data_IF_884474962702
#
_entry.id   IF_884474962702
#
_cell.length_a   1.000
_cell.length_b   1.000
_cell.length_c   1.000
_cell.angle_alpha   90.00
_cell.angle_beta   90.00
_cell.angle_gamma   90.00
#
_symmetry.space_group_name_H-M   'P 1'
#
loop_
_entity.id
_entity.type
_entity.pdbx_description
1 polymer ?
#
# COMPACT_ATOMS: atom_id res chain seq x y z
N UNK A 1 9.77 -0.16 3.52
CA UNK A 1 8.69 -0.15 2.84
C UNK A 1 7.01 0.31 3.15
N UNK A 2 6.20 0.60 2.44
CA UNK A 2 4.98 0.42 2.68
C UNK A 2 4.25 -0.59 2.89
N UNK A 3 3.64 -1.06 4.11
CA UNK A 3 3.01 -2.47 4.35
C UNK A 3 1.55 -2.35 4.84
N UNK A 4 0.53 -2.88 4.22
CA UNK A 4 -0.50 -3.36 4.73
C UNK A 4 -0.90 -3.52 6.53
N UNK A 5 -1.59 -2.90 7.06
CA UNK A 5 -1.77 -3.43 8.08
C UNK A 5 -3.08 -4.37 8.14
N UNK A 6 -3.55 -3.81 7.03
CA UNK A 6 -5.14 -5.11 7.00
C UNK A 6 -5.02 -5.42 6.07
N UNK A 7 -6.29 -6.21 6.01
CA UNK A 7 -6.41 -6.93 4.25
C UNK A 7 -7.33 -5.63 3.34
N UNK A 8 -6.81 -5.51 2.21
CA UNK A 8 -7.14 -4.55 1.36
C UNK A 8 -7.57 -5.29 0.13
N UNK A 9 -8.87 -5.31 0.17
CA UNK A 9 -9.50 -5.54 -1.12
C UNK A 9 -9.33 -4.77 -2.49
N UNK A 10 -9.74 -5.43 -3.72
CA UNK A 10 -9.38 -4.57 -4.78
C UNK A 10 -10.36 -3.73 -5.26
N UNK A 11 -9.66 -2.28 -5.64
CA UNK A 11 -10.53 -1.41 -5.73
C UNK A 11 -10.99 -0.15 -4.62
N UNK A 12 -10.02 -0.91 -3.72
CA UNK A 12 -10.23 -0.52 -2.88
C UNK A 12 -8.81 0.95 -2.36
N UNK A 13 -9.93 1.94 -1.47
CA UNK A 13 -9.93 3.63 -1.77
C UNK A 13 -8.30 3.51 -0.16
N UNK A 14 -7.42 3.18 -1.19
CA UNK A 14 -5.87 3.55 -0.01
C UNK A 14 -6.10 4.93 0.97
N UNK A 15 -5.96 4.52 2.05
CA UNK A 15 -5.93 5.50 3.64
C UNK A 15 -4.92 5.18 4.54
N UNK A 16 -4.31 6.27 4.95
CA UNK A 16 -3.31 6.47 5.66
C UNK A 16 -3.21 5.48 6.91
N UNK A 17 -4.22 4.90 7.22
CA UNK A 17 -4.37 3.81 8.41
C UNK A 17 -4.63 2.82 8.31
N UNK A 18 -4.22 2.53 6.99
CA UNK A 18 -4.51 1.07 5.87
C UNK A 18 -2.96 0.43 5.75
N UNK A 19 -2.03 1.83 5.69
CA UNK A 19 -0.62 1.34 5.44
C UNK A 19 0.32 1.23 6.67
N UNK A 20 1.64 0.86 6.79
CA UNK A 20 2.59 1.28 7.66
C UNK A 20 3.74 1.27 7.07
N UNK A 21 4.89 2.23 7.36
CA UNK A 21 6.11 1.68 6.74
C UNK A 21 7.14 0.56 7.96
N UNK A 22 7.69 -0.78 7.60
CA UNK A 22 8.19 -1.17 7.88
C UNK A 22 9.73 -1.57 7.29
N UNK A 23 10.49 -1.84 8.16
CA UNK A 23 11.98 -2.25 7.58
C UNK A 23 12.11 -3.51 7.72
N UNK A 24 13.03 -3.99 6.61
CA UNK A 24 13.49 -3.70 5.54
C UNK A 24 12.94 -3.30 4.28
N UNK A 25 13.17 -2.64 3.37
CA UNK A 25 12.46 -1.55 2.75
C UNK A 25 12.58 -1.97 0.71
N UNK A 26 12.16 -2.83 0.26
CA UNK A 26 12.15 -3.49 -1.09
C UNK A 26 10.86 -2.78 -1.93
N UNK A 27 9.57 -2.55 -1.17
CA UNK A 27 8.60 -2.15 -1.86
C UNK A 27 8.45 -0.52 -2.22
N UNK A 28 7.38 -0.02 -1.80
CA UNK A 28 6.90 1.33 -1.70
C UNK A 28 8.00 2.61 -0.89
N UNK A 29 8.51 3.84 -0.93
CA UNK A 29 9.29 4.13 0.09
C UNK A 29 8.71 4.86 0.87
N UNK A 30 8.45 4.90 1.44
CA UNK A 30 8.07 5.62 3.05
C UNK A 30 7.79 7.36 2.61
N UNK A 31 8.71 7.96 1.90
CA UNK A 31 8.85 9.29 1.41
C UNK A 31 7.53 9.21 0.57
N UNK A 32 6.88 8.10 -0.25
CA UNK A 32 5.95 8.45 -1.46
C UNK A 32 4.64 7.88 -1.10
N UNK A 33 4.47 7.33 -0.37
CA UNK A 33 3.25 6.34 0.38
C UNK A 33 2.21 7.99 0.12
N UNK A 34 2.40 9.25 0.39
CA UNK A 34 1.57 10.63 -0.07
C UNK A 34 0.77 10.14 -1.56
N UNK A 35 1.43 9.52 -2.73
CA UNK A 35 1.18 9.15 -4.05
C UNK A 35 0.07 8.17 -3.93
N UNK A 36 0.22 7.34 -2.95
CA UNK A 36 -0.64 6.34 -3.23
C UNK A 36 -1.89 6.15 -2.58
N UNK A 37 -2.31 7.41 -1.38
CA UNK A 37 -3.00 7.81 -0.68
C UNK A 37 -4.60 8.65 -1.08
N UNK A 38 -5.74 7.88 -1.49
CA UNK A 38 -6.52 8.65 -2.16
C UNK A 38 -6.56 7.22 -3.63
N UNK A 39 -5.69 6.70 -3.72
CA UNK A 39 -5.67 5.64 -5.01
C UNK A 39 -6.29 4.41 -4.63
N UNK A 40 -7.15 3.70 -5.40
CA UNK A 40 -7.34 2.97 -5.71
C UNK A 40 -6.31 1.78 -5.86
N UNK A 41 -6.51 0.45 -5.27
CA UNK A 41 -5.97 -0.79 -5.72
C UNK A 41 -6.31 -1.47 -6.72
N UNK A 42 -5.04 -2.36 -7.23
CA UNK A 42 -5.34 -2.63 -9.03
C UNK A 42 -5.53 -4.54 -8.14
N UNK A 43 -4.89 -5.09 -6.88
CA UNK A 43 -5.79 -6.23 -6.75
C UNK A 43 -5.55 -6.28 -5.25
N UNK A 44 -6.25 -6.96 -4.58
CA UNK A 44 -6.55 -7.47 -3.14
C UNK A 44 -4.89 -7.76 -2.64
N UNK A 45 -4.59 -7.00 -1.37
CA UNK A 45 -3.24 -7.00 -0.65
C UNK A 45 -3.80 -7.39 0.69
N UNK A 46 -3.07 -8.66 1.31
CA UNK A 46 -3.01 -9.27 2.55
C UNK A 46 -2.54 -8.56 3.39
N UNK A 47 -3.02 -8.31 4.67
CA UNK A 47 -2.31 -7.85 5.68
C UNK A 47 -1.14 -7.97 6.25
N UNK A 48 -0.06 -7.46 6.09
CA UNK A 48 1.37 -7.81 6.65
C UNK A 48 1.96 -8.05 5.30
N UNK A 49 1.14 -7.67 4.01
CA UNK A 49 2.21 -7.74 2.60
C UNK A 49 2.80 -6.41 2.25
N UNK A 50 3.89 -6.45 1.81
CA UNK A 50 4.54 -5.16 0.43
C UNK A 50 3.70 -4.74 0.12
N UNK A 51 3.06 -3.42 0.09
CA UNK A 51 2.75 -2.43 -1.34
C UNK A 51 3.61 -2.00 -2.36
N UNK A 52 3.44 -2.41 -3.55
CA UNK A 52 4.22 -2.21 -4.41
C UNK A 52 3.73 -1.30 -5.48
N UNK A 53 4.43 -0.84 -6.66
CA UNK A 53 3.43 0.38 -7.28
C UNK A 53 2.90 -0.18 -8.54
N UNK A 54 3.12 -1.43 -8.36
CA UNK A 54 1.92 -2.55 -9.34
C UNK A 54 1.03 -2.50 -8.46
N UNK A 55 0.50 -2.31 -7.37
CA UNK A 55 -0.52 -2.69 -6.87
C UNK A 55 -1.63 -1.44 -7.03
N UNK A 56 -1.31 -0.04 -7.79
CA UNK A 56 -1.38 0.76 -7.45
C UNK A 56 -2.08 1.11 -8.71
N UNK A 57 -3.54 1.71 -8.80
CA UNK A 57 -3.94 2.14 -10.15
C UNK A 57 -3.28 4.37 -9.94
N UNK A 58 -2.26 3.94 -10.54
CA UNK A 58 -1.82 5.53 -10.91
C UNK A 58 -2.77 6.41 -11.93
#
# INVERSE_FOLDING_TARGET
SVVAVRDIAAGEMLNRSMITSKRPGTGIRSKEYHKIIGKKTKRSIPAGSIVQWEDIEI
#
